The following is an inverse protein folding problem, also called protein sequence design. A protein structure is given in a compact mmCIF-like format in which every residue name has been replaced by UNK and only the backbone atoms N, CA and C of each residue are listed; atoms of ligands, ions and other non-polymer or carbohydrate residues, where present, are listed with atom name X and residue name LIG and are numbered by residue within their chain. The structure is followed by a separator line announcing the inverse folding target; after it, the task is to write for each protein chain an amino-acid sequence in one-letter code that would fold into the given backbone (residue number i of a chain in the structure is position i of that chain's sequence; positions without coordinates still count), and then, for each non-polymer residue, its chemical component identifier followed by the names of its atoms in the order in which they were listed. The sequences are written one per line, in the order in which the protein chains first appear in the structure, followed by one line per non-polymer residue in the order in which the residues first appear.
data_IF_981185478024
#
_entry.id   IF_981185478024
#
_cell.length_a   1.000
_cell.length_b   1.000
_cell.length_c   1.000
_cell.angle_alpha   90.00
_cell.angle_beta   90.00
_cell.angle_gamma   90.00
#
_symmetry.space_group_name_H-M   'P 1'
#
loop_
_entity.id
_entity.type
_entity.pdbx_description
1 polymer ?
#
# COMPACT_ATOMS: atom_id res chain seq x y z
N UNK A 1 -12.99 -16.02 -3.19
CA UNK A 1 -12.17 -15.36 -2.90
C UNK A 1 -12.01 -13.79 -2.13
N UNK A 2 -12.42 -12.89 -3.02
CA UNK A 2 -12.43 -11.41 -2.71
C UNK A 2 -13.37 -11.24 -1.41
N UNK A 3 -14.31 -11.89 -1.64
CA UNK A 3 -15.77 -11.92 -0.82
C UNK A 3 -15.26 -12.15 1.01
N UNK A 4 -14.54 -13.60 0.38
CA UNK A 4 -13.98 -14.82 2.09
C UNK A 4 -12.89 -13.39 2.56
N UNK A 5 -12.25 -12.81 1.83
CA UNK A 5 -10.67 -11.95 1.77
C UNK A 5 -11.00 -10.34 2.79
N UNK A 6 -12.23 -9.98 1.93
CA UNK A 6 -12.71 -8.81 2.90
C UNK A 6 -13.61 -8.77 4.16
N UNK A 7 -14.34 -9.86 3.40
CA UNK A 7 -15.54 -10.27 4.36
C UNK A 7 -14.97 -10.48 5.61
N UNK A 8 -14.39 -11.93 5.91
CA UNK A 8 -14.23 -12.72 6.95
C UNK A 8 -12.48 -11.98 7.88
N UNK A 9 -11.18 -12.37 6.40
CA UNK A 9 -10.04 -12.03 6.76
C UNK A 9 -9.82 -10.77 7.60
N UNK A 10 -10.47 -9.74 6.27
CA UNK A 10 -10.23 -8.34 6.94
C UNK A 10 -11.17 -7.57 8.07
N UNK A 11 -12.13 -8.90 8.53
CA UNK A 11 -12.48 -8.40 9.66
C UNK A 11 -12.49 -9.28 11.01
N UNK A 12 -11.43 -10.10 11.04
CA UNK A 12 -11.02 -10.81 12.24
C UNK A 12 -10.51 -9.74 13.14
N UNK A 13 -10.39 -10.23 14.32
CA UNK A 13 -9.83 -8.89 15.47
C UNK A 13 -8.38 -9.53 15.08
N UNK A 14 -7.38 -8.58 16.22
CA UNK A 14 -6.35 -8.86 15.67
C UNK A 14 -5.42 -7.90 15.39
N UNK A 15 -5.96 -7.21 14.27
CA UNK A 15 -5.69 -6.36 13.38
C UNK A 15 -6.50 -5.09 13.24
N UNK A 16 -5.89 -3.95 13.19
CA UNK A 16 -7.10 -2.86 12.16
C UNK A 16 -6.94 -2.91 10.98
N UNK A 17 -8.01 -2.19 10.54
CA UNK A 17 -8.05 -1.69 8.87
C UNK A 17 -6.56 -1.22 8.20
N UNK A 18 -6.09 -0.49 9.03
CA UNK A 18 -5.06 0.22 8.79
C UNK A 18 -4.14 -0.12 8.66
N UNK A 19 -3.58 -1.02 9.81
CA UNK A 19 -2.52 -2.46 10.50
C UNK A 19 -2.72 -3.19 8.75
N UNK A 20 -3.71 -3.85 8.47
CA UNK A 20 -3.64 -4.86 6.99
C UNK A 20 -4.22 -3.97 6.07
N UNK A 21 -4.11 -2.75 6.23
CA UNK A 21 -3.74 -2.33 4.67
C UNK A 21 -2.07 -1.98 4.52
N UNK A 22 -1.40 -1.53 5.93
CA UNK A 22 0.11 -1.16 5.37
C UNK A 22 1.16 -2.99 5.42
N UNK A 23 0.30 -3.59 5.90
CA UNK A 23 0.73 -5.20 5.90
C UNK A 23 0.63 -5.72 4.17
N UNK A 24 -0.65 -5.51 3.63
CA UNK A 24 -0.87 -5.59 2.39
C UNK A 24 -0.51 -4.88 1.35
N UNK A 25 0.12 -3.47 1.66
CA UNK A 25 0.95 -2.79 0.49
C UNK A 25 2.75 -3.10 0.94
N UNK A 26 3.10 -3.36 1.95
CA UNK A 26 4.10 -3.99 2.29
C UNK A 26 4.73 -5.64 1.42
N UNK A 27 3.33 -6.50 1.62
CA UNK A 27 3.87 -7.44 0.89
C UNK A 27 3.83 -7.58 -0.44
N UNK A 28 3.19 -6.36 -1.41
CA UNK A 28 3.13 -6.20 -2.56
C UNK A 28 4.14 -5.80 -2.67
N UNK A 29 4.85 -4.56 -2.11
CA UNK A 29 6.14 -4.02 -2.33
C UNK A 29 7.27 -5.31 -2.36
N UNK A 30 6.97 -6.17 -1.35
CA UNK A 30 8.34 -7.05 -1.57
C UNK A 30 8.18 -8.08 -2.65
N UNK A 31 7.15 -8.07 -2.82
CA UNK A 31 7.04 -8.95 -4.18
C UNK A 31 6.56 -8.48 -5.63
N UNK A 32 6.92 -7.29 -5.98
CA UNK A 32 7.45 -6.33 -6.69
C UNK A 32 5.73 -6.38 -7.44
N UNK A 33 4.77 -6.18 -7.27
CA UNK A 33 3.48 -6.51 -8.07
C UNK A 33 2.95 -5.06 -7.80
N UNK A 34 3.44 -4.59 -8.91
CA UNK A 34 2.57 -2.79 -9.04
C UNK A 34 1.48 -2.49 -9.21
N UNK A 35 0.65 -3.49 -10.19
CA UNK A 35 -0.52 -3.19 -10.54
C UNK A 35 -1.18 -3.04 -9.38
N UNK A 36 -1.24 -4.58 -8.37
CA UNK A 36 -1.73 -4.36 -7.00
C UNK A 36 -1.33 -3.15 -6.02
N UNK A 37 -0.09 -2.44 -6.43
CA UNK A 37 0.08 -1.44 -5.52
C UNK A 37 -0.40 -0.07 -5.74
N UNK A 38 -0.84 -0.08 -7.06
CA UNK A 38 -1.77 1.33 -7.80
C UNK A 38 -3.30 1.52 -6.72
N UNK A 39 -3.63 0.09 -6.72
CA UNK A 39 -5.01 -0.18 -5.90
C UNK A 39 -4.91 -0.15 -4.52
N UNK A 40 -3.61 -0.51 -3.89
CA UNK A 40 -3.65 -0.74 -2.56
C UNK A 40 -3.02 0.21 -1.73
N UNK A 41 -1.92 1.22 -2.50
CA UNK A 41 -1.74 2.29 -2.06
C UNK A 41 -3.03 3.74 -2.28
N UNK A 42 -3.75 3.49 -3.09
CA UNK A 42 -5.16 4.26 -2.95
C UNK A 42 -5.98 4.09 -1.89
N UNK A 43 -5.83 2.85 -1.72
CA UNK A 43 -6.89 2.41 -0.58
C UNK A 43 -5.97 2.80 0.84
N UNK A 44 -5.09 2.51 0.66
CA UNK A 44 -4.47 3.10 2.58
C UNK A 44 -4.18 4.49 2.31
N UNK A 45 -4.62 5.25 1.61
CA UNK A 45 -4.53 6.65 1.71
C UNK A 45 -5.78 7.40 1.99
N UNK A 46 -7.12 6.04 1.43
CA UNK A 46 -8.58 6.31 1.53
C UNK A 46 -8.39 5.98 3.29
N UNK A 47 -7.48 4.92 3.86
CA UNK A 47 -8.30 5.16 5.63
C UNK A 47 -7.74 6.12 6.20
N UNK A 48 -6.60 7.02 5.44
CA UNK A 48 -5.88 7.90 6.76
C UNK A 48 -4.30 7.85 6.65
N UNK A 49 -4.01 6.55 6.38
CA UNK A 49 -2.34 6.44 6.01
C UNK A 49 -1.44 7.51 5.42
N UNK A 50 -0.78 7.91 5.79
CA UNK A 50 -0.05 9.10 5.65
C UNK A 50 1.19 8.50 3.89
N UNK A 51 1.46 9.61 3.38
CA UNK A 51 2.68 9.52 2.71
C UNK A 51 3.90 9.20 3.04
N UNK A 52 3.84 9.33 4.10
CA UNK A 52 5.02 9.59 4.75
C UNK A 52 5.10 7.82 5.44
N UNK A 53 4.26 7.60 6.16
CA UNK A 53 3.84 6.14 6.84
C UNK A 53 4.47 4.93 5.76
N UNK A 54 3.53 5.44 4.44
CA UNK A 54 3.76 5.06 3.27
C UNK A 54 5.84 4.80 2.89
N UNK A 55 6.16 5.67 2.25
CA UNK A 55 7.74 5.59 2.49
C UNK A 55 8.30 5.20 3.04
N UNK A 56 8.07 5.22 4.65
CA UNK A 56 9.66 4.46 5.56
C UNK A 56 8.73 3.17 5.25
N UNK A 57 7.41 2.94 5.14
CA UNK A 57 7.23 1.16 5.04
C UNK A 57 8.24 0.98 3.88
N UNK A 58 8.04 1.55 2.84
CA UNK A 58 9.25 0.89 1.25
C UNK A 58 10.43 0.71 1.32
N UNK A 59 11.15 2.14 2.58
CA UNK A 59 12.44 2.03 3.35
C UNK A 59 12.56 1.05 3.87
N UNK A 60 11.83 0.62 5.13
CA UNK A 60 12.00 -0.67 5.49
C UNK A 60 12.16 -1.70 4.92
N UNK A 61 10.96 -2.20 3.99
CA UNK A 61 11.33 -3.18 2.88
C UNK A 61 12.21 -3.59 1.66
N UNK A 62 12.91 -2.15 1.70
CA UNK A 62 14.25 -2.50 0.78
C UNK A 62 15.72 -3.40 1.69
N UNK A 63 15.06 -2.71 2.70
CA UNK A 63 16.54 -4.22 3.31
C UNK A 63 16.07 -5.32 3.73
N UNK A 64 14.97 -5.77 3.40
CA UNK A 64 14.38 -7.24 3.72
C UNK A 64 14.53 -7.78 2.36
N UNK A 65 13.94 -7.25 1.19
CA UNK A 65 13.79 -7.24 0.17
C UNK A 65 14.42 -7.15 -1.11
N UNK A 66 15.07 -5.73 -1.20
CA UNK A 66 16.32 -5.20 -1.84
C UNK A 66 15.56 -3.78 -2.08
N UNK A 67 16.66 -3.06 -2.83
CA UNK A 67 16.22 -1.85 -3.08
C UNK A 67 15.55 -2.08 -4.57
N UNK A 68 15.65 -2.59 -5.56
CA UNK A 68 15.00 -2.40 -6.29
C UNK A 68 13.69 -2.35 -6.70
N UNK A 69 13.04 -3.27 -5.63
CA UNK A 69 11.81 -3.31 -5.69
C UNK A 69 11.05 -2.21 -4.83
N UNK A 70 11.71 -1.55 -3.86
CA UNK A 70 11.56 -0.50 -2.97
C UNK A 70 11.58 0.79 -4.03
N UNK A 71 12.54 1.31 -4.57
CA UNK A 71 12.74 1.89 -6.00
C UNK A 71 11.67 1.98 -6.63
N UNK A 72 11.31 0.71 -7.31
CA UNK A 72 9.70 0.66 -8.05
C UNK A 72 8.49 1.41 -7.43
N UNK A 73 8.49 0.42 -6.20
CA UNK A 73 7.41 1.22 -4.84
C UNK A 73 7.22 2.42 -4.79
N UNK A 74 8.48 2.81 -4.93
CA UNK A 74 8.38 4.49 -4.60
C UNK A 74 8.17 5.31 -5.36
N UNK A 75 8.31 4.76 -6.97
CA UNK A 75 7.79 5.55 -7.98
C UNK A 75 6.18 5.34 -8.15
N UNK A 76 5.69 4.37 -7.75
CA UNK A 76 4.36 3.77 -7.94
C UNK A 76 3.42 4.90 -6.83
N UNK A 77 3.93 4.61 -5.51
CA UNK A 77 3.59 6.05 -4.91
C UNK A 77 3.29 7.37 -4.81
N UNK A 78 4.67 7.59 -6.01
CA UNK A 78 4.53 9.23 -6.31
C UNK A 78 3.41 9.40 -7.09
N UNK A 79 2.92 8.24 -8.18
CA UNK A 79 2.15 8.38 -9.40
C UNK A 79 0.99 8.51 -8.60
N UNK A 80 0.73 7.43 -7.51
CA UNK A 80 -0.76 7.30 -7.21
C UNK A 80 -1.17 8.52 -6.59
N UNK A 81 -0.22 9.24 -5.42
CA UNK A 81 -0.65 10.23 -4.77
C UNK A 81 -1.03 11.63 -5.55
N UNK A 82 -0.15 11.63 -6.89
CA UNK A 82 -0.44 12.90 -7.67
C UNK A 82 -1.65 12.65 -8.54
N UNK A 83 -2.40 11.23 -8.78
CA UNK A 83 -3.09 11.19 -9.62
C UNK A 83 -4.30 11.14 -8.38
N UNK A 84 -4.76 11.06 -7.36
CA UNK A 84 -5.31 11.64 -6.25
C UNK A 84 -5.53 12.69 -6.12
N UNK A 85 -4.52 13.71 -5.57
CA UNK A 85 -4.26 15.28 -5.74
C UNK A 85 -4.89 15.39 -6.84
N UNK A 86 -4.70 15.21 -7.90
CA UNK A 86 -5.45 15.76 -9.37
C UNK A 86 -7.39 15.31 -9.40
N UNK A 87 -7.37 14.48 -8.91
CA UNK A 87 -8.50 14.10 -8.43
C UNK A 87 -9.60 14.65 -7.68
N UNK A 88 -8.85 15.29 -6.65
CA UNK A 88 -9.66 15.88 -5.83
C UNK A 88 -9.47 17.07 -5.88
N UNK A 89 -8.31 18.26 -6.73
CA UNK A 89 -8.58 19.07 -7.53
C UNK A 89 -10.10 19.41 -8.51
N UNK A 90 -10.05 18.48 -9.51
CA UNK A 90 -11.20 18.90 -10.03
C UNK A 90 -12.50 18.58 -9.42
#
# INVERSE_FOLDING_TARGET
TIIHLFGDVWQEPGLELRERSLITCAVLVATGREAEQHLHFRGARNLGISRESLEAMITHVAHYAGWPVAVSASRTLAEVWDAMDKESAS
#
